data_IF_268721969877
#
_entry.id   IF_268721969877
#
_cell.length_a   1.000
_cell.length_b   1.000
_cell.length_c   1.000
_cell.angle_alpha   90.00
_cell.angle_beta   90.00
_cell.angle_gamma   90.00
#
_symmetry.space_group_name_H-M   'P 1'
#
loop_
_entity.id
_entity.type
_entity.pdbx_description
1 polymer ?
#
# COMPACT_ATOMS: atom_id res chain seq x y z
N UNK A 1 39.02 -9.22 10.73
CA UNK A 1 38.22 -9.75 10.37
C UNK A 1 38.72 -9.53 10.66
N UNK A 2 38.30 -9.41 10.45
CA UNK A 2 38.16 -9.47 9.93
C UNK A 2 37.72 -9.35 10.29
N UNK A 3 37.66 -9.80 10.18
CA UNK A 3 37.66 -9.59 10.10
C UNK A 3 36.63 -9.59 10.02
N UNK A 4 37.17 -9.69 10.46
CA UNK A 4 36.59 -9.96 9.55
C UNK A 4 35.50 -9.86 9.99
N UNK A 5 36.11 -10.01 10.05
CA UNK A 5 35.19 -10.07 10.18
C UNK A 5 34.43 -9.49 10.24
N UNK A 6 35.05 -9.75 10.39
CA UNK A 6 34.31 -9.30 9.73
C UNK A 6 34.30 -9.33 9.53
N UNK A 7 34.67 -9.10 9.36
CA UNK A 7 34.73 -8.66 8.74
C UNK A 7 34.44 -8.83 8.55
N UNK A 8 35.43 -9.47 7.93
CA UNK A 8 35.13 -9.14 7.35
C UNK A 8 35.29 -9.47 7.34
N UNK A 9 35.65 -8.93 6.60
CA UNK A 9 36.18 -9.50 6.21
C UNK A 9 36.12 -8.99 5.58
N UNK A 10 36.12 -8.71 4.81
CA UNK A 10 36.30 -8.96 4.67
C UNK A 10 36.41 -8.06 3.84
N UNK A 11 36.80 -8.06 2.88
CA UNK A 11 36.56 -7.78 2.48
C UNK A 11 37.31 -8.01 1.13
N UNK A 12 36.71 -7.52 0.82
CA UNK A 12 37.95 -7.58 -0.95
C UNK A 12 37.21 -8.11 -1.62
N UNK A 13 37.10 -8.64 -3.00
CA UNK A 13 35.91 -8.76 -3.93
C UNK A 13 34.92 -7.46 -3.99
N UNK A 14 35.29 -6.39 -3.40
CA UNK A 14 34.47 -4.94 -3.22
C UNK A 14 33.25 -4.60 -4.14
N UNK A 15 33.10 -4.60 -5.10
CA UNK A 15 32.57 -4.38 -6.10
C UNK A 15 31.18 -5.12 -6.04
N UNK A 16 31.19 -6.60 -5.52
CA UNK A 16 29.90 -7.03 -5.10
C UNK A 16 29.14 -6.61 -3.99
N UNK A 17 29.70 -6.43 -3.17
CA UNK A 17 29.57 -6.08 -1.77
C UNK A 17 29.11 -5.16 -1.56
N UNK A 18 29.69 -3.83 -2.40
CA UNK A 18 28.82 -2.38 -2.59
C UNK A 18 27.59 -2.55 -3.58
N UNK A 19 27.56 -3.45 -4.36
CA UNK A 19 26.05 -3.28 -5.53
C UNK A 19 25.14 -4.44 -4.16
N UNK A 20 25.28 -5.31 -3.23
CA UNK A 20 24.48 -5.84 -2.40
C UNK A 20 24.44 -4.39 -1.47
N UNK A 21 25.19 -3.96 -1.11
CA UNK A 21 24.59 -2.40 0.13
C UNK A 21 23.44 -1.85 -0.48
N UNK A 22 23.79 -1.31 -1.92
CA UNK A 22 22.83 -0.66 -2.59
C UNK A 22 21.42 -1.03 -2.69
N UNK A 23 21.25 -1.98 -2.75
CA UNK A 23 20.44 -3.08 -2.87
C UNK A 23 19.49 -3.21 -1.48
N UNK A 24 20.22 -3.15 -0.51
CA UNK A 24 19.63 -3.41 0.65
C UNK A 24 19.37 -1.74 1.55
N UNK A 25 19.96 -0.82 0.63
CA UNK A 25 19.29 0.67 1.62
C UNK A 25 18.33 0.32 0.85
N UNK A 26 18.44 0.39 -0.64
CA UNK A 26 17.10 0.86 -1.14
C UNK A 26 15.48 -0.10 -0.65
N UNK A 27 15.84 -1.40 -0.39
CA UNK A 27 14.74 -2.27 0.34
C UNK A 27 14.48 -1.68 1.76
N UNK A 28 15.32 -1.22 2.46
CA UNK A 28 14.90 -0.72 3.55
C UNK A 28 14.33 0.87 3.82
N UNK A 29 14.57 1.18 2.41
CA UNK A 29 13.75 3.10 2.21
C UNK A 29 12.75 2.35 1.83
N UNK A 30 11.82 1.61 0.65
CA UNK A 30 10.68 1.24 0.46
C UNK A 30 9.87 0.90 1.69
N UNK A 31 10.87 -0.08 2.66
CA UNK A 31 9.53 -0.88 3.45
C UNK A 31 9.83 0.20 4.59
N UNK A 32 10.32 1.41 4.91
CA UNK A 32 10.17 2.69 5.62
C UNK A 32 9.00 3.25 5.37
N UNK A 33 9.00 3.37 4.06
CA UNK A 33 8.04 4.83 3.43
C UNK A 33 6.43 3.04 3.65
N UNK A 34 6.74 2.47 2.82
CA UNK A 34 5.48 1.52 3.72
C UNK A 34 5.07 1.52 4.50
N UNK A 35 5.58 1.45 5.80
CA UNK A 35 5.50 1.16 7.09
C UNK A 35 4.67 2.25 7.59
N UNK A 36 5.03 3.77 7.31
CA UNK A 36 5.04 4.99 7.41
C UNK A 36 3.39 5.23 6.56
N UNK A 37 3.16 5.00 5.65
CA UNK A 37 1.73 4.46 5.33
C UNK A 37 0.88 4.11 5.98
N UNK A 38 1.75 2.83 6.25
CA UNK A 38 0.23 1.63 7.04
C UNK A 38 0.17 2.68 8.65
N UNK A 39 1.11 2.81 9.17
CA UNK A 39 0.78 3.70 10.77
C UNK A 39 0.08 4.51 10.01
N UNK A 40 0.65 5.61 9.21
CA UNK A 40 -0.56 6.79 9.13
C UNK A 40 -2.11 6.16 8.58
N UNK A 41 -2.18 5.49 7.86
CA UNK A 41 -3.74 4.60 7.84
C UNK A 41 -3.90 4.06 9.19
N UNK A 42 -3.62 3.84 10.12
CA UNK A 42 -3.92 2.63 11.36
C UNK A 42 -4.43 4.13 12.10
N UNK A 43 -3.49 5.36 12.06
CA UNK A 43 -4.06 6.67 12.51
C UNK A 43 -5.91 6.90 12.27
N UNK A 44 -5.98 6.79 11.40
CA UNK A 44 -7.40 7.22 10.72
C UNK A 44 -8.44 6.36 10.97
N UNK A 45 -8.32 5.24 11.49
CA UNK A 45 -9.43 4.04 11.90
C UNK A 45 -10.54 4.58 12.82
N UNK A 46 -11.85 4.94 12.42
CA UNK A 46 -12.51 5.45 13.25
C UNK A 46 -13.45 6.50 12.05
N UNK A 47 -12.24 7.23 11.62
CA UNK A 47 -12.69 8.39 10.78
C UNK A 47 -13.88 8.00 9.58
N UNK A 48 -14.89 9.16 9.84
CA UNK A 48 -16.10 8.67 8.78
C UNK A 48 -15.86 9.39 7.34
N UNK A 49 -17.00 8.30 6.80
CA UNK A 49 -16.54 8.35 4.94
C UNK A 49 -17.43 9.53 4.90
N UNK A 50 -16.84 10.09 3.88
CA UNK A 50 -17.76 11.53 3.32
C UNK A 50 -17.18 11.53 1.73
N UNK A 51 -18.36 11.77 1.19
CA UNK A 51 -18.11 11.65 -0.43
C UNK A 51 -17.18 12.98 -0.87
N UNK A 52 -16.11 12.68 -1.75
CA UNK A 52 -15.58 14.13 -2.35
C UNK A 52 -14.28 14.51 -0.89
N UNK A 53 -14.58 13.95 0.07
CA UNK A 53 -13.42 14.03 1.18
C UNK A 53 -11.81 13.05 0.94
N UNK A 54 -10.70 14.50 0.87
CA UNK A 54 -9.23 13.63 1.08
C UNK A 54 -8.74 13.98 2.92
N UNK A 55 -9.46 13.69 3.47
CA UNK A 55 -8.93 13.44 4.88
C UNK A 55 -8.47 15.59 5.50
N UNK A 56 -8.40 15.63 6.84
CA UNK A 56 -7.55 14.24 7.39
C UNK A 56 -8.97 13.80 8.35
N UNK A 57 -9.90 14.40 8.58
CA UNK A 57 -10.76 13.89 9.54
C UNK A 57 -12.10 13.67 9.04
N UNK A 58 -12.07 12.88 7.47
CA UNK A 58 -13.14 11.96 6.84
C UNK A 58 -12.68 11.96 4.88
N UNK A 59 -12.85 10.94 4.64
CA UNK A 59 -12.11 10.05 3.24
C UNK A 59 -13.55 9.72 2.43
N UNK A 60 -13.13 9.84 1.36
CA UNK A 60 -13.91 8.65 0.70
C UNK A 60 -13.03 7.67 -0.21
N UNK A 61 -13.08 6.98 -0.33
CA UNK A 61 -12.19 5.54 -0.64
C UNK A 61 -10.62 5.88 -1.67
N UNK A 62 -10.49 6.54 -2.47
CA UNK A 62 -9.77 6.95 -3.33
C UNK A 62 -9.15 8.52 -2.38
N UNK A 63 -9.54 9.11 -1.77
CA UNK A 63 -9.46 10.06 -0.83
C UNK A 63 -8.40 9.60 0.31
N UNK A 64 -8.99 8.28 0.60
CA UNK A 64 -7.97 8.05 1.62
C UNK A 64 -6.85 7.45 1.57
N UNK A 65 -6.67 6.27 0.03
CA UNK A 65 -5.77 6.16 -0.37
C UNK A 65 -5.03 7.41 -0.59
N UNK A 66 -5.54 8.63 -1.25
CA UNK A 66 -4.37 9.14 -1.78
C UNK A 66 -3.49 10.10 -0.50
N UNK A 67 -4.65 10.24 0.80
CA UNK A 67 -3.83 10.87 1.82
C UNK A 67 -2.78 10.15 2.19
N UNK A 68 -3.04 8.91 2.64
CA UNK A 68 -1.84 8.08 3.39
C UNK A 68 -1.01 8.16 2.38
N UNK A 69 -0.66 7.86 0.81
CA UNK A 69 0.20 8.03 0.05
C UNK A 69 1.40 8.97 0.01
N UNK A 70 0.56 10.35 -0.28
CA UNK A 70 0.49 11.70 0.16
C UNK A 70 1.62 11.48 1.18
N UNK A 71 1.13 11.65 2.51
CA UNK A 71 1.53 11.49 3.88
C UNK A 71 2.67 10.81 4.22
N UNK A 72 3.16 9.80 3.62
CA UNK A 72 3.77 8.44 4.07
C UNK A 72 4.89 8.46 3.04
N UNK A 73 4.81 8.17 2.01
CA UNK A 73 5.81 8.28 0.74
C UNK A 73 6.10 9.84 -0.05
N UNK A 74 5.12 10.91 0.17
CA UNK A 74 5.53 12.07 -0.76
C UNK A 74 4.38 11.83 -2.27
N UNK A 75 4.00 10.52 -2.11
CA UNK A 75 3.28 10.25 -3.33
C UNK A 75 1.95 10.67 -4.36
N UNK A 76 1.59 11.25 -4.99
CA UNK A 76 0.72 12.14 -5.67
C UNK A 76 -0.32 10.73 -6.57
N UNK A 77 -1.30 9.77 -5.88
CA UNK A 77 -1.83 9.28 -6.57
C UNK A 77 -2.96 10.51 -7.10
N UNK A 78 -3.89 9.74 -8.61
CA UNK A 78 -4.64 10.25 -9.25
C UNK A 78 -5.75 10.43 -8.36
N UNK A 79 -6.94 11.11 -8.20
CA UNK A 79 -8.11 11.57 -7.76
C UNK A 79 -9.05 10.10 -7.34
N UNK A 80 -9.32 9.34 -8.73
CA UNK A 80 -10.60 8.53 -8.28
C UNK A 80 -9.80 7.07 -8.62
N UNK A 81 -10.91 5.93 -7.72
CA UNK A 81 -10.15 4.49 -8.06
C UNK A 81 -9.85 3.92 -9.11
N UNK A 82 -10.79 4.60 -10.17
CA UNK A 82 -10.69 3.89 -11.64
C UNK A 82 -9.03 4.26 -11.91
N UNK A 83 -8.56 5.83 -11.71
CA UNK A 83 -7.47 6.19 -12.17
C UNK A 83 -6.52 5.60 -11.34
N UNK A 84 -6.80 5.29 -10.49
CA UNK A 84 -5.52 4.74 -9.10
C UNK A 84 -5.13 3.53 -9.90
N UNK A 85 -6.25 2.65 -10.47
CA UNK A 85 -6.17 1.50 -10.89
C UNK A 85 -5.26 1.42 -12.34
N UNK A 86 -4.84 2.18 -13.09
CA UNK A 86 -4.03 2.60 -14.12
C UNK A 86 -2.51 2.65 -13.83
N UNK A 87 -1.95 3.15 -11.98
CA UNK A 87 -1.05 3.50 -12.33
C UNK A 87 -0.09 2.61 -11.32
N UNK A 88 0.80 2.53 -11.45
CA UNK A 88 2.11 1.45 -10.68
C UNK A 88 2.22 -0.43 -11.42
N UNK A 89 2.46 -1.01 -11.17
CA UNK A 89 2.54 -2.59 -11.38
C UNK A 89 1.26 -3.33 -11.05
N UNK A 90 0.77 -3.73 -11.78
CA UNK A 90 -0.63 -4.49 -11.89
C UNK A 90 0.56 -5.86 -11.38
N UNK A 91 -0.59 -6.38 -9.85
CA UNK A 91 -0.23 -7.65 -9.41
C UNK A 91 -1.16 -8.50 -9.19
N UNK A 92 -1.06 -10.06 -9.19
CA UNK A 92 -2.24 -10.57 -9.33
C UNK A 92 -2.43 -10.93 -7.67
N UNK A 93 -3.12 -11.31 -7.34
CA UNK A 93 -4.16 -11.32 -5.75
C UNK A 93 -3.35 -12.20 -5.64
N UNK A 94 -2.87 -13.21 -5.33
CA UNK A 94 -1.38 -14.49 -4.89
C UNK A 94 -0.27 -13.54 -4.70
N UNK A 95 -0.14 -12.15 -5.28
CA UNK A 95 0.90 -12.14 -5.03
C UNK A 95 1.23 -10.48 -4.58
N UNK A 96 0.26 -10.43 -3.40
CA UNK A 96 -0.53 -9.52 -3.05
C UNK A 96 0.86 -8.56 -1.49
N UNK A 97 1.55 -8.02 -1.52
CA UNK A 97 2.11 -7.45 0.08
C UNK A 97 1.58 -6.03 0.33
N UNK A 98 1.92 -5.99 1.48
CA UNK A 98 1.68 -4.75 2.26
C UNK A 98 2.05 -3.19 1.66
N UNK A 99 1.02 -2.86 1.06
CA UNK A 99 0.83 -1.63 0.82
C UNK A 99 0.56 -1.34 -0.69
N UNK A 100 0.62 -2.36 -1.05
CA UNK A 100 -0.69 -2.90 -2.61
C UNK A 100 -1.46 -1.94 -2.20
N UNK A 101 -2.20 -1.36 -3.74
CA UNK A 101 -3.63 -0.91 -3.75
C UNK A 101 -4.64 -2.15 -4.29
N UNK A 102 -5.77 -2.34 -3.77
CA UNK A 102 -6.84 -3.61 -4.09
C UNK A 102 -8.10 -2.61 -4.83
N UNK A 103 -8.43 -3.53 -5.88
CA UNK A 103 -9.64 -2.94 -6.43
C UNK A 103 -10.84 -3.14 -6.35
N UNK A 104 -11.69 -2.58 -6.16
CA UNK A 104 -12.91 -3.51 -5.99
C UNK A 104 -14.25 -3.06 -6.65
N UNK A 105 -15.21 -3.80 -7.36
CA UNK A 105 -16.47 -3.67 -8.21
C UNK A 105 -17.74 -3.53 -6.98
N UNK A 106 -18.28 -2.55 -6.59
CA UNK A 106 -18.96 -2.53 -5.66
C UNK A 106 -20.63 -1.83 -6.06
N UNK A 107 -20.10 -1.06 -7.48
CA UNK A 107 -21.61 -0.70 -8.02
C UNK A 107 -21.86 -1.53 -8.82
N UNK A 108 -21.59 -2.12 -9.63
CA UNK A 108 -21.40 -3.31 -10.46
C UNK A 108 -21.56 -3.10 -12.03
N UNK A 109 -20.89 -1.36 -12.13
CA UNK A 109 -20.01 -0.58 -12.92
C UNK A 109 -18.48 -1.21 -13.45
N UNK A 110 -18.17 -1.52 -12.72
CA UNK A 110 -16.42 -1.36 -13.01
C UNK A 110 -15.77 -0.72 -11.31
N UNK A 111 -14.55 -1.09 -11.66
CA UNK A 111 -14.23 -0.39 -10.69
C UNK A 111 -14.50 0.69 -9.89
N UNK A 112 -14.88 0.81 -8.46
CA UNK A 112 -15.49 2.10 -7.70
C UNK A 112 -15.61 1.74 -6.29
N UNK A 113 -14.23 1.08 -6.06
CA UNK A 113 -13.85 1.04 -4.69
C UNK A 113 -12.16 1.12 -4.85
N UNK A 114 -11.46 1.49 -3.43
CA UNK A 114 -9.92 1.10 -3.16
C UNK A 114 -9.88 0.86 -2.01
N UNK A 115 -9.01 0.14 -2.19
CA UNK A 115 -8.25 0.25 0.13
C UNK A 115 -6.90 -0.42 -0.48
N UNK A 116 -6.02 -0.56 0.62
CA UNK A 116 -4.58 -0.60 0.62
C UNK A 116 -4.66 -2.12 1.22
N UNK A 117 -3.81 -2.95 0.67
CA UNK A 117 -3.40 -4.01 1.63
C UNK A 117 -2.01 -4.50 2.54
N UNK A 118 -2.37 -4.85 3.89
CA UNK A 118 -1.86 -4.66 4.66
C UNK A 118 -1.24 -6.24 5.32
N UNK A 119 -1.51 -7.12 4.50
CA UNK A 119 -0.87 -8.26 5.07
C UNK A 119 -1.91 -8.98 5.87
N UNK A 120 -1.77 -10.77 5.23
CA UNK A 120 -2.85 -11.46 6.17
C UNK A 120 -4.27 -11.63 5.77
N UNK A 121 -4.38 -11.44 4.37
CA UNK A 121 -5.69 -11.16 3.71
C UNK A 121 -6.33 -10.03 3.98
N UNK A 122 -5.93 -9.12 4.69
CA UNK A 122 -6.88 -7.97 5.19
C UNK A 122 -5.92 -6.46 4.47
N UNK A 123 -6.95 -5.59 4.35
CA UNK A 123 -6.53 -4.65 3.56
C UNK A 123 -7.66 -3.44 4.69
N UNK A 124 -6.75 -2.19 4.44
CA UNK A 124 -7.54 -1.13 5.13
C UNK A 124 -8.57 0.32 4.17
N UNK A 125 -9.14 0.39 4.55
CA UNK A 125 -10.11 1.25 3.68
C UNK A 125 -11.50 2.27 3.94
N UNK A 126 -11.39 3.27 3.49
CA UNK A 126 -12.59 3.72 3.50
C UNK A 126 -13.98 3.39 3.15
N UNK A 127 -14.71 2.45 4.01
CA UNK A 127 -15.79 2.19 4.43
C UNK A 127 -17.02 3.14 3.91
N UNK A 128 -17.98 3.05 2.73
CA UNK A 128 -18.84 3.76 2.56
C UNK A 128 -19.91 3.91 3.58
N UNK A 129 -20.45 2.80 4.32
CA UNK A 129 -21.57 2.80 5.70
C UNK A 129 -20.63 2.86 7.03
N UNK A 130 -19.46 2.48 6.99
CA UNK A 130 -18.68 2.04 8.37
C UNK A 130 -17.22 3.44 8.34
N UNK A 131 -17.31 3.98 8.02
CA UNK A 131 -15.96 4.82 7.39
C UNK A 131 -14.27 4.07 7.38
N UNK A 132 -13.28 4.62 7.87
CA UNK A 132 -12.27 3.15 7.90
C UNK A 132 -12.04 2.71 8.76
N UNK A 133 -11.55 1.70 8.09
CA UNK A 133 -11.64 0.36 9.02
C UNK A 133 -10.70 -1.29 8.05
N UNK A 134 -10.96 -1.63 8.85
CA UNK A 134 -10.02 -3.19 8.13
C UNK A 134 -11.31 -4.38 7.83
N UNK A 135 -10.31 -4.51 6.87
CA UNK A 135 -11.58 -5.98 6.55
C UNK A 135 -10.80 -6.92 5.87
N UNK A 136 -11.57 -7.92 5.72
CA UNK A 136 -10.46 -9.26 4.77
C UNK A 136 -10.81 -9.67 3.64
N UNK A 137 -9.79 -9.48 2.44
CA UNK A 137 -9.94 -9.95 1.19
C UNK A 137 -10.83 -11.41 0.98
N UNK A 138 -11.17 -12.23 2.09
CA UNK A 138 -11.64 -13.39 2.02
C UNK A 138 -13.24 -13.15 2.33
N UNK A 139 -13.27 -12.13 2.81
CA UNK A 139 -15.00 -12.00 3.17
C UNK A 139 -15.94 -12.21 2.03
N UNK A 140 -17.52 -12.68 2.38
CA UNK A 140 -17.59 -13.39 0.92
C UNK A 140 -17.95 -11.59 -0.23
N UNK A 141 -18.49 -11.01 0.93
CA UNK A 141 -18.39 -9.78 -0.29
C UNK A 141 -17.29 -9.26 -0.82
N UNK A 142 -16.41 -9.13 -0.43
CA UNK A 142 -15.02 -8.43 -0.80
C UNK A 142 -13.96 -9.77 -1.94
N UNK A 143 -14.39 -10.63 -1.72
CA UNK A 143 -13.86 -11.98 -2.72
C UNK A 143 -14.58 -11.92 -3.68
N UNK A 144 -15.31 -11.77 -4.07
CA UNK A 144 -16.50 -11.92 -4.94
C UNK A 144 -16.44 -10.33 -5.99
N UNK A 145 -16.30 -9.48 -5.30
CA UNK A 145 -16.25 -7.65 -5.91
C UNK A 145 -14.82 -7.56 -6.14
N UNK A 146 -13.49 -8.47 -5.85
CA UNK A 146 -12.31 -7.96 -6.24
C UNK A 146 -11.81 -7.93 -7.25
N UNK A 147 -11.52 -6.57 -8.61
CA UNK A 147 -10.70 -7.02 -9.76
C UNK A 147 -9.65 -7.04 -9.86
N UNK A 148 -8.46 -6.35 -9.33
CA UNK A 148 -7.65 -6.00 -9.53
C UNK A 148 -6.64 -5.73 -8.45
N UNK A 149 -5.37 -5.13 -8.73
CA UNK A 149 -4.19 -4.63 -7.73
C UNK A 149 -3.36 -4.07 -8.37
N UNK A 150 -2.44 -3.01 -7.92
CA UNK A 150 -1.39 -2.41 -8.62
C UNK A 150 -0.41 -2.25 -7.33
N UNK A 151 0.88 -1.77 -7.62
CA UNK A 151 1.99 -1.76 -6.77
C UNK A 151 2.25 -0.29 -7.15
N UNK A 152 2.46 0.29 -6.41
CA UNK A 152 2.83 1.64 -6.52
C UNK A 152 4.53 2.06 -6.13
N UNK A 153 4.96 1.38 -5.01
CA UNK A 153 5.70 1.07 -4.64
C UNK A 153 6.83 -0.04 -4.26
N UNK A 154 7.90 0.36 -5.80
CA UNK A 154 8.26 -1.15 -5.46
C UNK A 154 9.88 -1.56 -5.34
#
# INVERSE_FOLDING_TARGET
GNIEGWVSSKYIGSYKETTEEVKSETLITENSSINKIIDIANTKIGKPYKWGSTGPNSFDCSGFTSYIYQNGAGINLPRTSVAQSKVGSKISRNQLKSGDLVFFNTSGKGISHVGMYIGNSKFIHASTSKGVRIDSLNSSYYKSRFVSASRIIK
#
